data_IF_408078951671
#
_entry.id   IF_408078951671
#
_cell.length_a   1.000
_cell.length_b   1.000
_cell.length_c   1.000
_cell.angle_alpha   90.00
_cell.angle_beta   90.00
_cell.angle_gamma   90.00
#
_symmetry.space_group_name_H-M   'P 1'
#
loop_
_entity.id
_entity.type
_entity.pdbx_description
1 polymer ?
#
# COMPACT_ATOMS: atom_id res chain seq x y z
N UNK A 1 2.03 -18.08 -10.65
CA UNK A 1 2.78 -17.33 -10.77
C UNK A 1 2.76 -16.32 -9.04
N UNK A 2 3.78 -16.59 -7.66
CA UNK A 2 4.10 -15.68 -7.11
C UNK A 2 4.46 -14.07 -7.79
N UNK A 3 4.10 -13.03 -7.49
CA UNK A 3 4.55 -11.76 -7.70
C UNK A 3 4.91 -11.26 -7.15
N UNK A 4 6.43 -10.43 -7.48
CA UNK A 4 7.57 -10.64 -6.49
C UNK A 4 6.91 -9.06 -6.48
N UNK A 5 7.19 -7.97 -4.95
CA UNK A 5 7.49 -6.59 -5.09
C UNK A 5 8.43 -6.20 -5.14
N UNK A 6 8.50 -5.09 -5.78
CA UNK A 6 10.17 -4.44 -5.85
C UNK A 6 9.74 -3.40 -5.12
N UNK A 7 11.06 -2.54 -4.95
CA UNK A 7 11.03 -1.48 -4.28
C UNK A 7 12.18 -0.66 -4.89
N UNK A 8 11.66 0.52 -5.09
CA UNK A 8 13.00 1.61 -5.56
C UNK A 8 13.32 2.41 -4.22
N UNK A 9 14.36 3.18 -3.78
CA UNK A 9 14.26 4.20 -2.90
C UNK A 9 15.49 5.30 -3.71
N UNK A 10 14.03 6.25 -3.80
CA UNK A 10 14.72 7.91 -4.27
C UNK A 10 15.90 8.23 -3.19
N UNK A 11 16.68 9.12 -3.41
CA UNK A 11 17.93 9.64 -2.84
C UNK A 11 17.16 10.44 -1.57
N UNK A 12 16.01 10.83 -1.97
CA UNK A 12 15.16 11.59 -0.15
C UNK A 12 14.57 11.07 0.74
N UNK A 13 15.13 9.50 0.37
CA UNK A 13 13.91 8.28 1.35
C UNK A 13 12.51 7.94 0.52
N UNK A 14 12.07 8.85 -0.31
CA UNK A 14 10.86 8.06 -0.80
C UNK A 14 10.70 6.65 -1.63
N UNK A 15 10.27 5.95 -1.32
CA UNK A 15 10.19 4.20 -1.64
C UNK A 15 8.96 4.11 -2.91
N UNK A 16 9.21 3.95 -4.23
CA UNK A 16 8.27 3.30 -5.08
C UNK A 16 8.22 1.69 -4.70
N UNK A 17 6.95 1.46 -4.90
CA UNK A 17 6.59 -0.05 -5.14
C UNK A 17 6.00 -1.05 -6.47
N UNK A 18 6.41 -1.48 -7.03
CA UNK A 18 5.87 -2.56 -8.16
C UNK A 18 5.62 -3.94 -7.97
N UNK A 19 4.51 -4.46 -8.11
CA UNK A 19 3.72 -5.95 -7.79
C UNK A 19 4.07 -6.11 -9.38
N UNK A 20 5.33 -7.48 -9.63
CA UNK A 20 5.38 -7.58 -11.08
C UNK A 20 5.52 -9.65 -10.74
N UNK A 21 5.30 -10.17 -12.21
CA UNK A 21 5.69 -11.28 -11.99
C UNK A 21 6.85 -11.28 -12.95
N UNK A 22 7.52 -10.25 -13.33
CA UNK A 22 8.95 -10.15 -13.90
C UNK A 22 10.08 -9.48 -12.96
N UNK A 23 11.28 -10.09 -13.45
CA UNK A 23 12.42 -9.26 -12.57
C UNK A 23 12.85 -8.26 -13.20
N UNK A 24 13.03 -7.58 -11.95
CA UNK A 24 13.01 -6.18 -12.34
C UNK A 24 14.55 -5.73 -11.26
N UNK A 25 15.97 -5.29 -12.01
CA UNK A 25 17.08 -5.07 -11.06
C UNK A 25 17.31 -3.63 -11.05
N UNK A 26 16.53 -2.54 -11.76
CA UNK A 26 16.99 -1.57 -11.69
C UNK A 26 15.64 -0.33 -11.83
N UNK A 27 15.05 0.39 -11.48
CA UNK A 27 14.01 1.51 -11.72
C UNK A 27 14.74 3.17 -12.21
N UNK A 28 13.97 3.36 -12.71
CA UNK A 28 14.07 5.06 -12.90
C UNK A 28 13.39 6.43 -12.64
N UNK A 29 13.59 6.81 -11.65
CA UNK A 29 13.08 7.83 -10.43
C UNK A 29 13.57 8.82 -11.72
N UNK A 30 12.56 9.80 -11.37
CA UNK A 30 12.32 10.89 -12.30
C UNK A 30 12.23 11.96 -11.18
N UNK A 31 12.97 12.95 -11.31
CA UNK A 31 12.59 14.57 -9.51
C UNK A 31 12.23 15.12 -10.52
N UNK A 32 10.90 15.28 -9.32
CA UNK A 32 9.99 16.57 -10.01
C UNK A 32 10.07 17.73 -8.85
N UNK A 33 9.11 18.65 -9.45
CA UNK A 33 9.15 19.79 -8.49
C UNK A 33 9.05 19.89 -6.92
N UNK A 34 8.24 18.88 -6.22
CA UNK A 34 7.48 18.60 -5.04
C UNK A 34 7.37 16.65 -4.95
N UNK A 35 8.15 15.81 -5.78
CA UNK A 35 8.20 14.54 -5.51
C UNK A 35 9.18 13.78 -6.40
N UNK A 36 9.47 12.66 -6.11
CA UNK A 36 10.18 12.13 -6.75
C UNK A 36 9.46 10.73 -7.77
N UNK A 37 9.27 11.11 -9.15
CA UNK A 37 8.25 9.72 -9.21
C UNK A 37 8.89 8.55 -10.38
N UNK A 38 8.75 7.61 -10.17
CA UNK A 38 8.99 6.10 -10.85
C UNK A 38 8.34 6.25 -12.34
N UNK A 39 9.59 6.62 -13.31
CA UNK A 39 9.13 6.60 -14.48
C UNK A 39 9.24 5.30 -15.08
N UNK A 40 10.08 4.10 -14.45
CA UNK A 40 9.68 2.93 -14.82
C UNK A 40 10.58 1.89 -14.26
N UNK A 41 10.66 0.87 -14.10
CA UNK A 41 11.11 -0.59 -13.60
C UNK A 41 11.49 -1.11 -14.47
N UNK A 42 12.99 -1.48 -14.83
CA UNK A 42 13.77 -1.89 -15.70
C UNK A 42 14.30 -3.27 -15.43
N UNK A 43 14.20 -4.54 -16.27
CA UNK A 43 15.00 -5.37 -15.84
C UNK A 43 16.87 -5.66 -16.12
N UNK A 44 17.07 -4.65 -16.86
CA UNK A 44 18.21 -4.98 -16.74
C UNK A 44 19.05 -3.10 -17.00
N UNK A 45 20.11 -2.82 -16.32
CA UNK A 45 20.61 -1.47 -16.35
C UNK A 45 21.11 -0.30 -17.88
N UNK A 46 21.49 -1.41 -18.51
CA UNK A 46 21.24 -0.62 -20.06
C UNK A 46 20.07 -0.10 -20.41
N UNK A 47 18.71 -0.83 -20.41
CA UNK A 47 17.97 -0.24 -20.92
C UNK A 47 16.96 0.66 -19.16
N UNK A 48 17.33 0.90 -18.42
CA UNK A 48 17.06 2.30 -17.53
C UNK A 48 18.40 3.05 -17.71
N UNK A 49 19.29 3.14 -18.12
CA UNK A 49 20.09 4.22 -18.96
C UNK A 49 20.05 4.92 -20.06
N UNK A 50 19.01 4.04 -20.71
CA UNK A 50 18.18 4.45 -22.27
C UNK A 50 17.41 5.29 -21.63
N UNK A 51 16.59 4.83 -20.82
CA UNK A 51 15.39 5.61 -20.21
C UNK A 51 15.71 7.11 -19.41
N UNK A 52 17.00 6.75 -18.84
CA UNK A 52 17.35 8.00 -18.02
C UNK A 52 17.51 8.82 -18.87
N UNK A 53 18.44 8.40 -20.35
CA UNK A 53 18.90 9.45 -21.40
C UNK A 53 17.59 9.83 -21.80
N UNK A 54 16.63 9.58 -22.12
CA UNK A 54 15.24 10.00 -22.48
C UNK A 54 14.83 11.32 -21.60
N UNK A 55 15.04 11.14 -19.98
CA UNK A 55 14.04 12.18 -18.87
C UNK A 55 15.28 13.43 -18.13
N UNK A 56 16.12 13.96 -18.32
CA UNK A 56 16.74 14.80 -18.48
C UNK A 56 16.45 15.13 -16.67
N UNK A 57 17.10 15.48 -15.72
CA UNK A 57 16.57 14.88 -13.97
C UNK A 57 16.10 13.46 -13.43
N UNK A 58 16.41 12.12 -14.41
CA UNK A 58 15.91 11.37 -14.05
C UNK A 58 17.40 10.68 -13.19
N UNK A 59 17.49 9.84 -12.34
CA UNK A 59 18.18 8.71 -11.66
C UNK A 59 18.08 7.44 -11.74
N UNK A 60 18.93 6.28 -11.66
CA UNK A 60 18.54 5.01 -11.80
C UNK A 60 19.11 4.67 -10.73
N UNK A 61 18.14 3.73 -9.83
CA UNK A 61 18.24 3.53 -8.35
C UNK A 61 17.98 1.79 -8.46
N UNK A 62 18.67 0.87 -7.62
CA UNK A 62 18.78 -0.48 -7.65
C UNK A 62 16.89 -1.03 -7.34
N UNK A 63 16.46 -1.28 -7.53
CA UNK A 63 15.72 -2.05 -6.92
C UNK A 63 15.68 -3.56 -6.03
N UNK A 64 15.28 -3.00 -4.75
CA UNK A 64 15.05 -4.06 -3.61
C UNK A 64 14.29 -5.17 -3.93
N UNK A 65 13.86 -6.74 -3.55
CA UNK A 65 12.72 -7.62 -3.68
C UNK A 65 12.33 -7.18 -1.63
N UNK A 66 11.34 -7.09 -2.03
CA UNK A 66 10.42 -6.38 -0.61
C UNK A 66 9.60 -7.98 -0.50
N UNK A 67 10.43 -8.87 0.51
CA UNK A 67 9.81 -9.96 0.50
C UNK A 67 10.99 -11.13 0.26
N UNK A 68 12.16 -11.11 0.88
CA UNK A 68 12.92 -12.56 1.71
C UNK A 68 13.53 -12.16 2.84
N UNK A 69 13.20 -11.15 3.82
CA UNK A 69 13.91 -12.10 5.20
C UNK A 69 12.80 -12.28 6.37
N UNK A 70 12.28 -13.51 6.26
CA UNK A 70 11.82 -14.48 6.36
C UNK A 70 12.57 -15.34 6.86
N UNK A 71 13.85 -15.49 6.63
CA UNK A 71 15.48 -16.48 6.81
C UNK A 71 16.80 -15.95 7.62
N UNK A 72 16.26 -15.25 8.78
CA UNK A 72 17.30 -15.60 10.02
C UNK A 72 16.13 -16.25 11.46
N UNK A 73 16.20 -17.09 11.51
CA UNK A 73 15.51 -17.64 12.79
C UNK A 73 16.52 -17.63 13.62
N UNK A 74 17.05 -17.70 14.98
CA UNK A 74 17.24 -18.28 15.65
C UNK A 74 15.67 -18.69 16.20
N UNK A 75 15.39 -19.69 16.43
CA UNK A 75 14.36 -20.44 17.17
C UNK A 75 14.21 -20.05 18.97
N UNK A 76 13.56 -19.67 19.09
CA UNK A 76 12.60 -19.37 20.89
C UNK A 76 11.23 -19.34 20.32
N UNK A 77 10.31 -19.72 20.35
CA UNK A 77 9.78 -20.54 21.30
C UNK A 77 8.35 -19.82 21.63
N UNK A 78 6.82 -20.36 21.51
CA UNK A 78 5.80 -19.85 21.89
C UNK A 78 6.31 -18.93 23.10
N UNK A 79 5.21 -18.23 23.37
CA UNK A 79 4.07 -17.57 24.50
C UNK A 79 3.38 -16.88 24.26
N UNK A 80 2.11 -17.34 24.15
CA UNK A 80 0.85 -16.68 24.26
C UNK A 80 0.75 -15.78 25.27
N UNK A 81 -0.41 -14.63 25.24
CA UNK A 81 -0.94 -13.55 25.77
C UNK A 81 -0.59 -12.32 25.72
N UNK A 82 -1.24 -11.29 25.13
CA UNK A 82 -1.72 -10.30 25.92
C UNK A 82 -1.08 -9.24 26.48
N UNK A 83 -1.33 -8.53 26.32
CA UNK A 83 -1.21 -6.46 26.97
C UNK A 83 -0.22 -5.51 26.85
N UNK A 84 -0.46 -4.45 25.77
CA UNK A 84 -0.26 -2.80 26.46
C UNK A 84 0.99 -2.34 25.61
N UNK A 85 0.57 -1.43 24.79
CA UNK A 85 0.84 0.30 24.47
C UNK A 85 1.69 0.67 24.50
N UNK A 86 2.11 2.09 23.93
CA UNK A 86 1.63 2.19 22.51
C UNK A 86 2.81 3.48 21.97
N UNK A 87 2.71 3.52 20.45
CA UNK A 87 3.66 4.61 20.18
C UNK A 87 3.79 4.88 18.69
N UNK A 88 3.18 5.74 17.85
CA UNK A 88 3.35 6.13 16.42
C UNK A 88 2.28 5.24 15.57
N UNK A 89 1.30 5.68 16.13
CA UNK A 89 0.17 5.43 14.88
C UNK A 89 0.71 5.56 13.75
N UNK A 90 0.86 5.16 12.63
CA UNK A 90 0.34 5.64 11.19
C UNK A 90 -0.32 6.34 10.84
N UNK A 91 0.11 7.57 9.93
CA UNK A 91 -1.53 8.46 10.21
C UNK A 91 -2.49 7.74 9.62
N UNK A 92 -3.63 7.91 9.84
CA UNK A 92 -4.77 6.90 9.33
C UNK A 92 -4.95 7.60 7.71
N UNK A 93 -4.76 6.55 7.16
CA UNK A 93 -5.66 7.21 5.80
C UNK A 93 -7.12 7.12 5.93
N UNK A 94 -7.45 7.67 4.61
CA UNK A 94 -8.96 7.78 4.54
C UNK A 94 -9.55 6.36 4.45
N UNK A 95 -7.96 5.10 3.56
CA UNK A 95 -8.50 3.76 2.93
C UNK A 95 -8.26 2.96 4.59
N UNK A 96 -7.00 3.52 4.95
CA UNK A 96 -7.04 3.08 6.17
C UNK A 96 -8.10 2.95 7.12
N UNK A 97 -8.85 3.52 7.74
CA UNK A 97 -9.82 3.82 8.38
C UNK A 97 -11.15 3.46 7.84
N UNK A 98 -11.40 3.26 6.41
CA UNK A 98 -12.42 2.79 6.11
C UNK A 98 -12.27 1.09 5.96
N UNK A 99 -10.91 0.61 6.07
CA UNK A 99 -11.06 -0.85 6.24
C UNK A 99 -11.09 -1.26 7.42
N UNK A 100 -10.75 -0.79 8.62
CA UNK A 100 -10.84 -0.88 9.83
C UNK A 100 -12.09 -0.97 10.42
N UNK A 101 -13.06 0.68 9.67
CA UNK A 101 -14.62 0.05 10.05
C UNK A 101 -15.35 -0.77 9.26
N UNK A 102 -14.82 -1.20 8.40
CA UNK A 102 -15.33 -2.24 7.52
C UNK A 102 -15.80 -4.02 8.36
N UNK A 103 -14.47 -4.11 8.80
CA UNK A 103 -14.10 -5.20 9.83
C UNK A 103 -14.94 -5.25 10.72
N UNK A 104 -16.07 -4.23 11.03
CA UNK A 104 -16.55 -3.81 12.70
C UNK A 104 -17.97 -4.44 12.17
N UNK A 105 -18.16 -5.73 12.38
CA UNK A 105 -19.64 -5.63 11.87
C UNK A 105 -21.09 -5.57 12.25
N UNK A 106 -20.47 -4.28 13.46
CA UNK A 106 -21.83 -3.64 13.75
C UNK A 106 -22.10 -2.06 13.17
N UNK A 107 -21.29 -1.99 12.17
CA UNK A 107 -21.42 -0.45 11.35
C UNK A 107 -21.69 -0.89 9.83
N UNK A 108 -22.76 -0.16 9.66
CA UNK A 108 -23.59 0.26 8.27
C UNK A 108 -22.93 1.29 7.37
N UNK A 109 -22.84 1.06 6.19
CA UNK A 109 -21.63 1.91 4.89
C UNK A 109 -22.23 3.32 5.43
N UNK A 110 -23.43 3.73 5.95
CA UNK A 110 -23.58 4.91 5.88
C UNK A 110 -22.60 5.52 7.13
N UNK A 111 -23.15 4.95 8.19
CA UNK A 111 -22.22 5.19 9.97
C UNK A 111 -20.49 5.44 9.44
N UNK A 112 -20.12 4.13 8.32
CA UNK A 112 -18.87 4.45 7.96
C UNK A 112 -18.42 5.57 7.03
N UNK A 113 -19.36 6.20 6.18
CA UNK A 113 -19.34 7.19 5.88
C UNK A 113 -19.22 8.79 6.94
N UNK A 114 -20.28 8.73 8.11
CA UNK A 114 -19.95 9.62 8.92
C UNK A 114 -19.00 9.56 10.05
N UNK A 115 -18.35 8.58 9.90
CA UNK A 115 -16.93 8.90 10.77
C UNK A 115 -16.63 9.05 9.96
N UNK A 116 -16.00 8.81 8.55
CA UNK A 116 -14.65 9.09 7.86
C UNK A 116 -14.87 11.08 7.81
N UNK A 117 -16.39 10.78 7.67
CA UNK A 117 -15.99 12.76 7.33
C UNK A 117 -16.27 13.66 8.29
N UNK A 118 -16.59 13.05 9.54
CA UNK A 118 -16.35 13.51 10.84
C UNK A 118 -14.62 14.04 11.59
N UNK A 119 -13.86 12.73 10.78
CA UNK A 119 -12.10 12.59 10.83
C UNK A 119 -11.80 13.83 9.66
N UNK A 120 -12.40 13.51 8.37
CA UNK A 120 -11.53 14.12 7.50
C UNK A 120 -12.79 15.03 6.52
N UNK A 121 -13.25 16.08 6.70
CA UNK A 121 -14.23 17.23 6.28
C UNK A 121 -13.90 17.52 5.00
N UNK A 122 -12.53 17.47 4.30
CA UNK A 122 -12.11 17.49 3.17
C UNK A 122 -12.63 16.18 2.25
N UNK A 123 -12.89 14.46 2.82
CA UNK A 123 -12.75 13.62 2.31
C UNK A 123 -14.50 13.29 0.99
N UNK A 124 -14.26 12.92 0.07
CA UNK A 124 -15.65 12.82 -0.94
C UNK A 124 -16.45 11.01 -0.36
N UNK A 125 -16.03 10.60 0.59
CA UNK A 125 -16.45 8.87 0.70
C UNK A 125 -17.76 8.94 0.87
N UNK A 126 -18.13 8.19 -0.25
CA UNK A 126 -19.53 7.71 -0.02
C UNK A 126 -19.80 6.01 -0.07
N UNK A 127 -21.27 6.02 0.30
CA UNK A 127 -21.27 4.83 0.23
C UNK A 127 -21.21 3.77 -0.98
N UNK A 128 -21.13 4.05 -1.78
CA UNK A 128 -20.58 3.32 -3.38
C UNK A 128 -19.20 3.03 -2.93
N UNK A 129 -18.25 4.14 -2.78
CA UNK A 129 -17.01 4.03 -2.59
C UNK A 129 -16.61 2.79 -1.25
N UNK A 130 -17.12 2.71 -0.31
CA UNK A 130 -17.33 1.88 0.76
C UNK A 130 -17.17 0.64 0.57
N UNK A 131 -18.69 0.34 0.11
CA UNK A 131 -19.06 -0.77 -0.81
C UNK A 131 -17.89 -1.24 -1.73
N UNK A 132 -17.29 -0.56 -2.80
CA UNK A 132 -16.15 -1.09 -3.63
C UNK A 132 -15.05 -1.17 -3.24
N UNK A 133 -14.44 -0.81 -1.85
CA UNK A 133 -13.43 -1.14 -1.23
C UNK A 133 -13.67 -2.31 -0.48
N UNK A 134 -14.75 -2.57 0.55
CA UNK A 134 -15.17 -4.25 0.74
C UNK A 134 -15.22 -5.10 -0.05
N UNK A 135 -15.30 -4.71 -1.47
CA UNK A 135 -15.33 -5.84 -2.74
C UNK A 135 -14.42 -6.05 -2.82
N UNK A 136 -13.46 -5.20 -3.25
CA UNK A 136 -11.97 -5.28 -3.18
C UNK A 136 -11.34 -5.99 -2.51
N UNK A 137 -11.52 -5.96 -1.15
CA UNK A 137 -11.30 -6.82 0.49
C UNK A 137 -11.38 -8.30 0.26
N UNK A 138 -12.99 -8.23 0.00
CA UNK A 138 -12.69 -9.77 -0.31
C UNK A 138 -12.58 -10.16 -1.37
N UNK A 139 -12.31 -9.76 -2.45
CA UNK A 139 -11.31 -10.33 -3.56
C UNK A 139 -10.10 -10.58 -2.99
N UNK A 140 -9.62 -9.73 -2.03
CA UNK A 140 -8.41 -10.08 -1.33
C UNK A 140 -8.08 -11.00 -0.43
N UNK A 141 -9.27 -11.90 -0.18
CA UNK A 141 -9.60 -12.66 0.83
C UNK A 141 -9.44 -12.27 2.17
N UNK A 142 -9.59 -10.88 2.20
CA UNK A 142 -9.76 -10.51 3.85
C UNK A 142 -11.26 -10.71 4.35
N UNK A 143 -12.12 -11.13 5.44
CA UNK A 143 -12.89 -11.71 6.03
C UNK A 143 -13.82 -10.26 6.13
N UNK A 144 -14.59 -9.74 5.35
CA UNK A 144 -15.80 -8.64 5.39
C UNK A 144 -16.72 -9.03 5.13
N UNK A 145 -17.27 -8.90 6.49
CA UNK A 145 -19.02 -9.44 6.24
C UNK A 145 -19.73 -8.77 5.44
N UNK A 146 -20.52 -9.39 4.59
CA UNK A 146 -21.50 -9.01 3.30
C UNK A 146 -22.86 -8.12 4.28
N UNK A 147 -22.50 -6.99 4.32
CA UNK A 147 -23.35 -5.81 4.59
C UNK A 147 -24.68 -6.07 3.56
N UNK A 148 -25.55 -6.32 3.79
CA UNK A 148 -26.94 -6.09 3.06
C UNK A 148 -27.12 -4.60 3.28
N UNK A 149 -27.07 -3.89 2.62
CA UNK A 149 -27.85 -2.55 2.06
C UNK A 149 -29.61 -2.87 2.99
N UNK A 150 -29.57 -2.09 4.59
CA UNK A 150 -30.54 -1.88 5.09
C UNK A 150 -31.64 -1.02 4.26
N UNK A 151 -32.54 -1.33 3.40
CA UNK A 151 -33.25 -0.64 2.70
C UNK A 151 -34.15 0.26 3.58
N UNK A 152 -33.89 1.51 3.28
CA UNK A 152 -35.18 2.67 4.13
C UNK A 152 -35.51 3.16 2.47
#
# INVERSE_FOLDING_TARGET
>A
MTKTTYVATAPDGSQHTRKTDRTYTHAVLLESEEEWTAVGFCGRPDLAEKKRSEHPGSIVVKCSVLGDRAADMPEAEATEKASDSPSEQPKPTIGSMVQELLMDEALDYATIVDAVVAEFPNAQTSARSVASVASVLRKKGVDVPMRRNSKV
#
